data_IF_293442430382
#
_entry.id   IF_293442430382
#
_cell.length_a   1.000
_cell.length_b   1.000
_cell.length_c   1.000
_cell.angle_alpha   90.00
_cell.angle_beta   90.00
_cell.angle_gamma   90.00
#
_symmetry.space_group_name_H-M   'P 1'
#
loop_
_entity.id
_entity.type
_entity.pdbx_description
1 polymer ?
#
# COMPACT_ATOMS: atom_id res chain seq x y z
N UNK A 1 11.06 -20.85 -21.55
CA UNK A 1 10.22 -20.57 -20.36
C UNK A 1 9.72 -19.24 -19.76
N UNK A 2 10.25 -18.21 -20.23
CA UNK A 2 9.50 -17.11 -19.89
C UNK A 2 8.19 -16.46 -20.69
N UNK A 3 7.93 -16.83 -21.80
CA UNK A 3 6.38 -17.36 -22.24
C UNK A 3 5.53 -18.22 -22.05
N UNK A 4 5.73 -18.93 -20.94
CA UNK A 4 4.77 -19.63 -20.02
C UNK A 4 4.34 -18.74 -18.72
N UNK A 5 5.87 -18.21 -18.50
CA UNK A 5 5.36 -17.51 -17.21
C UNK A 5 4.35 -15.96 -17.92
N UNK A 6 4.56 -15.42 -18.83
CA UNK A 6 4.18 -14.66 -19.15
C UNK A 6 1.93 -15.04 -19.45
N UNK A 7 1.91 -16.25 -19.98
CA UNK A 7 0.50 -16.40 -20.63
C UNK A 7 0.02 -17.09 -18.90
N UNK A 8 0.84 -17.55 -18.39
CA UNK A 8 0.15 -18.22 -16.81
C UNK A 8 -0.42 -16.77 -16.03
N UNK A 9 0.44 -16.01 -15.85
CA UNK A 9 0.63 -14.63 -15.18
C UNK A 9 -1.23 -13.76 -16.09
N UNK A 10 -1.02 -13.64 -17.16
CA UNK A 10 -2.22 -12.93 -17.94
C UNK A 10 -3.24 -14.08 -17.51
N UNK A 11 -3.66 -14.98 -17.13
CA UNK A 11 -4.53 -16.17 -17.53
C UNK A 11 -4.89 -15.39 -15.43
N UNK A 12 -4.20 -16.28 -14.97
CA UNK A 12 -4.43 -15.91 -13.54
C UNK A 12 -4.86 -14.46 -13.27
N UNK A 13 -4.28 -13.14 -13.66
CA UNK A 13 -4.79 -11.82 -13.14
C UNK A 13 -5.02 -10.97 -14.77
N UNK A 14 -6.28 -10.77 -15.19
CA UNK A 14 -6.29 -9.48 -15.83
C UNK A 14 -5.53 -8.17 -15.75
N UNK A 15 -4.38 -8.06 -16.94
CA UNK A 15 -3.62 -6.73 -16.80
C UNK A 15 -4.84 -5.64 -16.40
N UNK A 16 -5.85 -5.05 -16.65
CA UNK A 16 -6.30 -4.25 -16.10
C UNK A 16 -7.15 -4.34 -15.05
N UNK A 17 -6.86 -5.60 -14.30
CA UNK A 17 -7.67 -5.64 -12.49
C UNK A 17 -6.42 -5.46 -11.80
N UNK A 18 -5.02 -6.00 -12.16
CA UNK A 18 -4.07 -5.46 -11.40
C UNK A 18 -3.51 -4.14 -10.71
N UNK A 19 -3.63 -3.84 -9.83
CA UNK A 19 -2.81 -2.66 -9.30
C UNK A 19 -1.84 -2.16 -10.13
N UNK A 20 -1.11 -1.34 -10.88
CA UNK A 20 0.27 -1.40 -11.76
C UNK A 20 1.17 -1.94 -10.94
N UNK A 21 1.22 -1.58 -9.71
CA UNK A 21 2.67 -1.44 -9.16
C UNK A 21 3.13 -2.66 -8.59
N UNK A 22 1.86 -3.90 -8.23
CA UNK A 22 2.10 -5.29 -8.65
C UNK A 22 2.65 -5.67 -9.95
N UNK A 23 2.00 -5.40 -10.72
CA UNK A 23 2.43 -5.45 -12.39
C UNK A 23 3.69 -5.04 -12.44
N UNK A 24 4.24 -4.35 -12.05
CA UNK A 24 5.88 -3.52 -12.56
C UNK A 24 6.67 -4.18 -11.69
N UNK A 25 6.58 -4.71 -10.32
CA UNK A 25 7.44 -5.87 -9.72
C UNK A 25 7.54 -7.04 -9.85
N UNK A 26 6.70 -7.30 -10.22
CA UNK A 26 6.53 -8.97 -10.72
C UNK A 26 7.33 -8.69 -12.51
N UNK A 27 7.12 -8.05 -13.17
CA UNK A 27 8.01 -7.77 -14.42
C UNK A 27 9.20 -7.34 -14.49
N UNK A 28 9.52 -6.59 -13.52
CA UNK A 28 10.99 -6.14 -13.35
C UNK A 28 12.10 -7.52 -13.00
N UNK A 29 10.97 -8.45 -12.05
CA UNK A 29 11.97 -9.79 -11.75
C UNK A 29 11.90 -10.88 -13.10
N UNK A 30 10.82 -10.83 -14.05
CA UNK A 30 11.07 -11.29 -14.69
C UNK A 30 11.85 -10.83 -16.35
N UNK A 31 11.57 -9.77 -16.05
CA UNK A 31 12.47 -9.04 -16.78
C UNK A 31 14.00 -9.42 -16.79
N UNK A 32 14.54 -9.62 -15.51
CA UNK A 32 15.61 -9.89 -14.88
C UNK A 32 16.34 -11.08 -15.29
N UNK A 33 15.30 -12.19 -15.80
CA UNK A 33 15.43 -13.58 -16.01
C UNK A 33 15.65 -13.82 -17.56
N UNK A 34 15.74 -12.30 -18.22
CA UNK A 34 15.81 -12.57 -19.91
C UNK A 34 17.23 -12.95 -19.95
N UNK A 35 18.09 -13.36 -21.31
CA UNK A 35 18.83 -13.41 -21.18
C UNK A 35 19.23 -12.18 -22.46
N UNK A 36 18.18 -11.47 -23.12
CA UNK A 36 18.10 -10.53 -23.91
C UNK A 36 18.39 -8.90 -23.02
N UNK A 37 18.15 -9.32 -21.81
CA UNK A 37 18.29 -8.13 -20.82
C UNK A 37 19.19 -6.99 -20.93
N UNK A 38 18.59 -5.87 -20.80
CA UNK A 38 19.49 -4.72 -20.47
C UNK A 38 19.72 -4.51 -19.06
N UNK A 39 21.00 -4.64 -18.55
CA UNK A 39 21.32 -4.79 -17.16
C UNK A 39 21.15 -3.04 -16.88
N UNK A 40 21.10 -2.04 -17.83
CA UNK A 40 21.11 -0.60 -17.47
C UNK A 40 19.51 -0.61 -17.46
N UNK A 41 18.92 -0.71 -17.76
CA UNK A 41 17.28 -0.93 -17.72
C UNK A 41 16.75 -1.54 -16.88
N UNK A 42 17.20 -2.70 -16.38
CA UNK A 42 16.77 -3.49 -15.07
C UNK A 42 17.06 -2.18 -13.91
N UNK A 43 18.44 -2.02 -13.84
CA UNK A 43 19.23 -0.92 -12.75
C UNK A 43 18.10 0.14 -12.48
N UNK A 44 18.09 0.93 -13.76
CA UNK A 44 17.05 2.10 -13.95
C UNK A 44 15.82 1.60 -13.07
N UNK A 45 14.86 0.41 -13.52
CA UNK A 45 13.90 0.21 -13.57
C UNK A 45 13.78 -0.06 -11.91
N UNK A 46 14.67 -0.83 -11.00
CA UNK A 46 14.64 -1.52 -10.06
C UNK A 46 14.59 -0.03 -8.88
N UNK A 47 15.45 1.28 -9.59
CA UNK A 47 15.98 2.44 -8.75
C UNK A 47 14.34 3.47 -8.92
N UNK A 48 13.90 3.50 -10.17
CA UNK A 48 12.70 4.21 -9.98
C UNK A 48 11.54 3.24 -9.57
N UNK A 49 11.75 2.15 -9.14
CA UNK A 49 10.70 1.61 -8.46
C UNK A 49 10.87 1.79 -6.96
N UNK A 50 12.38 1.40 -6.38
CA UNK A 50 12.23 2.18 -4.43
C UNK A 50 12.31 3.46 -4.43
N UNK A 51 12.58 4.46 -5.32
CA UNK A 51 12.06 5.41 -4.76
C UNK A 51 10.46 5.53 -4.53
N UNK A 52 9.78 5.79 -5.51
CA UNK A 52 8.44 5.63 -5.87
C UNK A 52 8.01 4.58 -3.97
N UNK A 53 8.58 3.89 -3.74
CA UNK A 53 8.47 2.71 -2.90
C UNK A 53 7.95 3.64 -1.66
N UNK A 54 9.84 4.17 -1.68
CA UNK A 54 10.19 5.24 -0.32
C UNK A 54 8.93 6.32 -0.09
N UNK A 55 9.02 6.74 -1.54
CA UNK A 55 7.53 7.77 -1.37
C UNK A 55 6.75 7.56 -0.56
N UNK A 56 5.99 6.45 -0.86
CA UNK A 56 4.91 5.92 -0.26
C UNK A 56 4.55 5.40 1.32
N UNK A 57 6.03 5.01 1.29
CA UNK A 57 6.65 4.71 3.06
C UNK A 57 6.92 5.55 3.49
N UNK A 58 7.05 6.89 3.64
CA UNK A 58 7.34 7.94 3.63
C UNK A 58 6.00 8.72 3.98
N UNK A 59 5.01 8.50 2.70
CA UNK A 59 3.73 8.78 2.66
C UNK A 59 2.76 8.40 4.22
N UNK A 60 2.99 7.05 4.01
CA UNK A 60 2.19 6.18 5.43
C UNK A 60 2.80 6.26 6.92
N UNK A 61 4.34 6.47 7.17
CA UNK A 61 4.98 6.98 7.85
C UNK A 61 4.43 8.27 8.77
N UNK A 62 4.31 9.21 7.86
CA UNK A 62 3.98 10.75 7.72
C UNK A 62 2.71 10.46 8.39
N UNK A 63 1.70 9.61 7.94
CA UNK A 63 -0.02 9.55 7.68
C UNK A 63 -0.22 8.98 9.54
N UNK A 64 0.64 7.55 9.82
CA UNK A 64 0.72 6.82 10.80
C UNK A 64 1.29 8.15 11.81
N UNK A 65 2.33 8.75 12.09
CA UNK A 65 2.40 9.94 12.77
C UNK A 65 1.23 10.69 12.95
N UNK A 66 0.45 11.55 12.08
CA UNK A 66 -0.57 11.59 12.20
C UNK A 66 -1.47 11.25 12.47
N UNK A 67 -1.75 9.67 12.59
CA UNK A 67 -2.98 9.08 12.87
C UNK A 67 -2.64 8.97 14.73
N UNK A 68 -1.03 8.84 14.92
CA UNK A 68 -0.89 9.15 16.45
C UNK A 68 -1.11 10.24 17.22
N UNK A 69 -1.19 11.64 16.15
CA UNK A 69 -1.54 13.12 16.98
C UNK A 69 -2.78 13.03 16.39
N UNK A 70 -3.46 12.70 15.16
CA UNK A 70 -5.38 13.07 15.03
C UNK A 70 -5.66 11.78 16.08
N UNK A 71 -5.18 10.27 16.15
CA UNK A 71 -5.76 9.46 17.77
C UNK A 71 -6.07 10.43 18.99
N UNK A 72 -4.51 11.04 19.32
CA UNK A 72 -4.60 12.06 20.36
C UNK A 72 -5.71 12.95 20.11
N UNK A 73 -6.19 13.48 19.31
CA UNK A 73 -7.35 14.58 19.10
C UNK A 73 -8.88 13.55 19.42
N UNK A 74 -8.63 12.08 18.40
CA UNK A 74 -9.90 11.42 18.61
C UNK A 74 -10.04 11.07 19.69
N UNK A 75 -8.93 10.50 20.87
CA UNK A 75 -9.15 9.76 21.60
C UNK A 75 -9.63 10.54 22.99
N UNK A 76 -9.15 11.81 22.49
CA UNK A 76 -10.34 13.24 23.89
C UNK A 76 -11.43 13.34 23.25
N UNK A 77 -12.09 13.68 21.87
CA UNK A 77 -13.12 13.80 21.15
C UNK A 77 -14.09 12.25 21.44
N UNK A 78 -13.75 10.88 21.43
CA UNK A 78 -14.18 10.25 21.48
C UNK A 78 -14.39 9.93 22.93
N UNK A 79 -13.34 10.05 24.26
CA UNK A 79 -13.39 10.36 25.57
C UNK A 79 -14.48 11.15 25.99
N UNK A 80 -14.23 12.31 25.34
CA UNK A 80 -15.98 13.35 25.23
C UNK A 80 -16.98 12.29 24.86
N UNK A 81 -17.04 12.07 23.78
CA UNK A 81 -18.07 11.57 23.26
C UNK A 81 -18.99 10.25 24.08
N UNK A 82 -17.91 9.23 24.63
CA UNK A 82 -18.18 7.82 25.30
C UNK A 82 -18.51 8.67 27.03
N UNK A 83 -18.17 9.69 27.81
CA UNK A 83 -18.73 10.21 28.83
C UNK A 83 -19.64 11.14 28.17
N UNK A 84 -20.25 11.45 27.49
CA UNK A 84 -22.04 12.41 27.05
C UNK A 84 -22.55 11.33 26.73
N UNK A 85 -22.61 9.91 26.05
CA UNK A 85 -23.10 9.19 25.37
C UNK A 85 -23.04 8.00 26.85
N UNK A 86 -22.58 7.86 28.46
CA UNK A 86 -22.61 6.98 29.00
C UNK A 86 -23.62 7.60 29.82
N UNK A 87 -23.01 9.01 29.97
CA UNK A 87 -24.06 10.18 31.13
C UNK A 87 -26.36 9.95 30.41
N UNK A 88 -25.65 9.98 29.02
CA UNK A 88 -27.24 9.74 27.99
C UNK A 88 -27.93 8.66 28.72
N UNK A 89 -26.99 7.63 28.43
CA UNK A 89 -27.83 6.27 28.78
C UNK A 89 -27.72 6.37 30.79
N UNK A 90 -27.12 6.78 31.42
CA UNK A 90 -27.78 6.77 32.67
C UNK A 90 -29.09 7.76 33.60
N UNK A 91 -29.50 8.73 32.34
CA UNK A 91 -30.69 9.62 32.27
C UNK A 91 -32.02 8.84 31.72
N UNK A 92 -31.62 7.88 30.78
CA UNK A 92 -32.85 7.17 30.36
C UNK A 92 -33.07 5.85 31.20
N UNK A 93 -32.07 5.42 31.86
CA UNK A 93 -32.43 4.15 32.56
C UNK A 93 -32.80 4.51 34.21
N UNK A 94 -33.23 5.18 34.45
CA UNK A 94 -34.12 5.93 36.22
C UNK A 94 -35.17 5.99 35.76
#
# INVERSE_FOLDING_TARGET
>A
MILFELVSHALELPLHRIMPRLETMWYIDLYGKRQDMNPTWLELAKLDFNVVQSTHLEDLKHSSRLNYSVAMFLSRCNAICTKLVLRRKKLVDI
#
